data_IF_423447942643
#
_entry.id   IF_423447942643
#
_cell.length_a   1.000
_cell.length_b   1.000
_cell.length_c   1.000
_cell.angle_alpha   90.00
_cell.angle_beta   90.00
_cell.angle_gamma   90.00
#
_symmetry.space_group_name_H-M   'P 1'
#
loop_
_entity.id
_entity.type
_entity.pdbx_description
1 polymer ?
#
# COMPACT_ATOMS: atom_id res chain seq x y z
N UNK A 1 -44.43 -21.18 30.45
CA UNK A 1 -44.45 -20.98 28.94
C UNK A 1 -43.04 -20.06 28.85
N UNK A 2 -41.69 -20.31 29.03
CA UNK A 2 -40.50 -19.98 28.66
C UNK A 2 -40.21 -18.62 27.29
N UNK A 3 -40.85 -17.85 26.94
CA UNK A 3 -40.48 -17.47 25.57
C UNK A 3 -39.17 -17.33 25.25
N UNK A 4 -38.09 -18.23 24.89
CA UNK A 4 -37.25 -17.93 24.13
C UNK A 4 -37.23 -17.12 22.82
N UNK A 5 -36.71 -15.36 23.73
CA UNK A 5 -36.24 -14.62 22.41
C UNK A 5 -34.75 -14.78 21.92
N UNK A 6 -35.41 -15.65 21.08
CA UNK A 6 -34.20 -15.58 20.27
C UNK A 6 -33.79 -13.93 19.77
N UNK A 7 -32.55 -13.39 20.56
CA UNK A 7 -31.72 -12.58 19.61
C UNK A 7 -31.45 -12.84 18.21
N UNK A 8 -31.76 -12.56 17.19
CA UNK A 8 -31.43 -12.27 16.17
C UNK A 8 -30.03 -11.56 16.20
N UNK A 9 -28.66 -12.50 15.93
CA UNK A 9 -27.53 -12.36 15.70
C UNK A 9 -27.96 -11.72 14.33
N UNK A 10 -28.01 -10.32 14.23
CA UNK A 10 -27.92 -9.74 13.13
C UNK A 10 -26.80 -10.22 12.22
N UNK A 11 -27.00 -11.62 11.52
CA UNK A 11 -25.51 -12.09 10.21
C UNK A 11 -25.78 -10.48 9.76
N UNK A 12 -25.17 -9.59 10.28
CA UNK A 12 -23.97 -8.83 9.40
C UNK A 12 -23.19 -9.48 8.67
N UNK A 13 -23.06 -9.10 7.43
CA UNK A 13 -22.08 -10.46 6.13
C UNK A 13 -20.78 -10.18 6.53
N UNK A 14 -20.35 -10.59 7.54
CA UNK A 14 -18.91 -10.34 7.95
C UNK A 14 -17.91 -11.56 7.42
N UNK A 15 -18.69 -12.19 6.68
CA UNK A 15 -18.09 -13.46 5.97
C UNK A 15 -17.30 -13.37 5.11
N UNK A 16 -17.57 -12.26 4.10
CA UNK A 16 -16.98 -11.53 3.38
C UNK A 16 -15.27 -11.40 3.49
N UNK A 17 -15.34 -10.50 4.63
CA UNK A 17 -14.32 -9.74 5.36
C UNK A 17 -13.13 -10.84 5.53
N UNK A 18 -13.75 -11.66 6.40
CA UNK A 18 -13.53 -12.78 7.43
C UNK A 18 -12.60 -13.65 5.93
N UNK A 19 -12.89 -14.07 4.72
CA UNK A 19 -12.59 -14.67 3.50
C UNK A 19 -11.73 -13.51 3.32
N UNK A 20 -10.88 -12.57 2.77
CA UNK A 20 -10.58 -12.28 2.51
C UNK A 20 -8.92 -11.79 3.87
N UNK A 21 -9.30 -12.03 4.60
CA UNK A 21 -8.14 -11.56 5.79
C UNK A 21 -7.28 -13.52 5.68
N UNK A 22 -8.21 -14.49 5.61
CA UNK A 22 -7.68 -15.65 5.62
C UNK A 22 -7.07 -15.45 4.39
N UNK A 23 -7.64 -15.23 3.28
CA UNK A 23 -6.42 -15.57 2.06
C UNK A 23 -5.51 -14.02 2.16
N UNK A 24 -5.32 -13.61 2.50
CA UNK A 24 -3.83 -12.47 2.52
C UNK A 24 -2.91 -12.86 3.52
N UNK A 25 -3.69 -13.88 4.66
CA UNK A 25 -2.58 -14.43 5.47
C UNK A 25 -2.50 -15.75 4.37
N UNK A 26 -3.00 -16.55 4.08
CA UNK A 26 -2.42 -17.66 3.35
C UNK A 26 -1.37 -17.45 1.93
N UNK A 27 -1.76 -16.06 1.81
CA UNK A 27 -0.59 -15.26 0.34
C UNK A 27 0.49 -15.19 1.33
N UNK A 28 0.03 -14.64 2.66
CA UNK A 28 1.93 -14.36 3.31
C UNK A 28 2.70 -15.82 3.64
N UNK A 29 1.79 -16.47 4.27
CA UNK A 29 1.83 -17.93 4.57
C UNK A 29 2.89 -18.82 3.62
N UNK A 30 2.21 -19.01 1.87
CA UNK A 30 2.94 -19.40 0.73
C UNK A 30 4.55 -18.44 0.46
N UNK A 31 4.70 -17.50 0.95
CA UNK A 31 5.23 -16.38 0.44
C UNK A 31 6.52 -16.61 1.12
N UNK A 32 6.11 -16.94 2.33
CA UNK A 32 7.19 -17.43 3.82
C UNK A 32 7.88 -18.73 3.19
N UNK A 33 7.17 -19.78 3.11
CA UNK A 33 7.43 -21.25 2.39
C UNK A 33 7.69 -21.28 1.12
N UNK A 34 7.76 -20.27 -0.11
CA UNK A 34 8.27 -20.97 -1.01
C UNK A 34 9.72 -19.70 -1.37
N UNK A 35 9.57 -19.34 -0.61
CA UNK A 35 10.87 -17.56 -0.81
C UNK A 35 11.07 -17.23 0.56
N UNK A 36 11.55 -18.34 1.35
CA UNK A 36 12.02 -18.30 2.44
C UNK A 36 13.54 -17.31 3.10
N UNK A 37 14.37 -16.91 2.39
CA UNK A 37 15.47 -16.79 2.47
C UNK A 37 14.92 -14.97 2.03
N UNK A 38 14.21 -15.24 1.13
CA UNK A 38 13.52 -13.39 0.52
C UNK A 38 12.70 -13.06 1.72
N UNK A 39 11.52 -13.53 1.87
CA UNK A 39 10.82 -13.36 2.99
C UNK A 39 11.89 -12.71 4.55
N UNK A 40 12.84 -13.33 4.63
CA UNK A 40 13.05 -12.98 6.11
C UNK A 40 13.87 -12.02 5.97
N UNK A 41 14.73 -11.58 4.43
CA UNK A 41 15.32 -10.36 4.43
C UNK A 41 14.17 -9.14 4.32
N UNK A 42 13.27 -10.04 4.04
CA UNK A 42 11.94 -8.67 3.69
C UNK A 42 11.53 -7.81 4.88
N UNK A 43 11.49 -8.96 5.50
CA UNK A 43 11.05 -8.40 7.56
C UNK A 43 11.95 -7.26 7.43
N UNK A 44 13.18 -7.16 7.27
CA UNK A 44 14.42 -6.58 7.95
C UNK A 44 14.13 -5.43 7.30
N UNK A 45 13.38 -5.02 6.02
CA UNK A 45 13.38 -3.56 5.94
C UNK A 45 12.84 -2.86 6.90
N UNK A 46 12.20 -3.13 8.25
CA UNK A 46 11.80 -2.19 8.92
C UNK A 46 13.17 -1.72 9.47
N UNK A 47 14.42 -1.80 9.52
CA UNK A 47 15.15 -2.01 10.25
C UNK A 47 16.74 -1.63 9.58
N UNK A 48 16.82 -2.30 8.18
CA UNK A 48 17.80 -2.36 7.42
C UNK A 48 17.58 -2.25 6.06
N UNK A 49 18.08 -1.36 4.97
CA UNK A 49 18.21 -1.41 3.77
C UNK A 49 18.93 -2.10 2.91
N UNK A 50 19.70 -3.67 3.97
CA UNK A 50 20.13 -4.44 3.15
C UNK A 50 19.38 -5.17 2.25
N UNK A 51 17.57 -5.77 2.21
CA UNK A 51 17.08 -6.21 1.30
C UNK A 51 16.81 -5.27 0.01
N UNK A 52 16.73 -4.43 -0.06
CA UNK A 52 17.13 -3.19 -1.21
C UNK A 52 18.68 -2.75 -1.83
N UNK A 53 19.44 -3.33 -0.98
CA UNK A 53 20.83 -3.10 -1.39
C UNK A 53 20.91 -4.36 -2.49
N UNK A 54 20.80 -5.33 -1.82
CA UNK A 54 20.60 -6.97 -2.23
C UNK A 54 19.73 -7.11 -3.44
N UNK A 55 18.33 -6.71 -3.20
CA UNK A 55 17.68 -6.92 -4.55
C UNK A 55 17.36 -5.78 -5.28
N UNK A 56 18.23 -5.08 -5.67
CA UNK A 56 18.35 -4.16 -6.73
C UNK A 56 18.33 -4.43 -8.34
N UNK A 57 18.44 -5.28 -8.52
CA UNK A 57 17.98 -5.89 -10.15
C UNK A 57 16.48 -5.59 -10.17
N UNK A 58 16.47 -5.26 -11.40
CA UNK A 58 14.93 -4.50 -12.38
C UNK A 58 14.67 -5.78 -12.79
N UNK A 59 14.90 -7.19 -13.10
CA UNK A 59 14.40 -8.49 -13.23
C UNK A 59 13.37 -8.59 -11.74
N UNK A 60 14.11 -7.90 -10.56
CA UNK A 60 13.14 -8.48 -9.31
C UNK A 60 12.18 -7.72 -9.28
N UNK A 61 11.31 -6.74 -10.17
CA UNK A 61 10.04 -6.10 -10.09
C UNK A 61 8.83 -7.03 -10.38
N UNK A 62 8.86 -7.71 -11.42
CA UNK A 62 7.93 -9.18 -11.91
C UNK A 62 8.42 -9.76 -11.66
N UNK A 63 9.32 -10.34 -10.08
CA UNK A 63 9.57 -11.65 -9.76
C UNK A 63 8.15 -12.32 -9.24
N UNK A 64 7.75 -12.84 -8.80
CA UNK A 64 6.63 -13.50 -8.09
C UNK A 64 6.01 -13.06 -6.67
N UNK A 65 7.76 -13.45 -6.03
CA UNK A 65 7.37 -12.80 -4.69
C UNK A 65 7.09 -11.26 -4.83
N UNK A 66 7.91 -10.53 -5.31
CA UNK A 66 7.04 -9.07 -4.99
C UNK A 66 5.28 -8.42 -5.86
N UNK A 67 5.20 -9.54 -6.93
CA UNK A 67 3.95 -9.55 -7.41
C UNK A 67 2.86 -9.80 -6.17
N UNK A 68 3.18 -11.17 -6.02
CA UNK A 68 2.36 -11.39 -4.36
C UNK A 68 2.09 -10.58 -2.98
N UNK A 69 3.21 -9.83 -2.99
CA UNK A 69 3.32 -9.22 -1.39
C UNK A 69 2.67 -7.65 -2.02
N UNK A 70 2.63 -7.53 -3.87
CA UNK A 70 1.70 -6.45 -3.88
C UNK A 70 0.29 -6.48 -4.13
N UNK A 71 0.16 -7.95 -3.96
CA UNK A 71 -1.30 -8.21 -3.81
C UNK A 71 -2.00 -8.17 -2.20
N UNK A 72 -1.41 -8.47 -1.26
CA UNK A 72 -1.17 -8.42 0.05
C UNK A 72 -1.36 -6.93 0.44
N UNK A 73 -0.13 -5.95 -0.52
CA UNK A 73 -0.26 -4.25 0.15
C UNK A 73 -1.84 -3.82 -0.51
N UNK A 74 -1.99 -4.12 -1.74
CA UNK A 74 -3.77 -3.88 -2.43
C UNK A 74 -4.88 -3.96 -1.08
N UNK A 75 -4.71 -5.28 -0.86
CA UNK A 75 -5.81 -5.80 -0.01
C UNK A 75 -5.79 -5.17 1.50
N UNK A 76 -4.94 -5.02 1.68
CA UNK A 76 -4.42 -4.37 3.35
C UNK A 76 -5.08 -3.17 3.19
N UNK A 77 -4.51 -1.69 2.12
CA UNK A 77 -4.62 -0.53 1.83
C UNK A 77 -5.96 -0.35 1.45
N UNK A 78 -6.69 -1.01 0.88
CA UNK A 78 -8.15 -0.80 0.52
C UNK A 78 -9.46 -1.61 1.62
N UNK A 79 -8.86 -2.32 2.48
CA UNK A 79 -9.22 -2.45 3.32
C UNK A 79 -9.50 -1.64 4.87
N UNK A 80 -8.17 -0.33 4.64
CA UNK A 80 -8.28 0.31 5.69
C UNK A 80 -8.72 1.51 5.15
N UNK A 81 -8.95 1.72 3.98
CA UNK A 81 -9.63 2.74 3.62
C UNK A 81 -10.88 2.60 3.97
N UNK A 82 -11.49 1.25 3.45
CA UNK A 82 -12.83 0.95 3.07
C UNK A 82 -13.51 1.26 5.28
N UNK A 83 -12.61 0.60 6.11
CA UNK A 83 -12.99 1.55 7.85
C UNK A 83 -12.41 2.73 7.87
N UNK A 84 -11.52 3.56 7.26
CA UNK A 84 -12.08 4.64 7.28
C UNK A 84 -13.04 5.82 6.76
N UNK A 85 -13.59 5.16 5.68
CA UNK A 85 -14.73 5.48 5.30
C UNK A 85 -15.75 5.06 6.14
N UNK A 86 -16.02 4.08 6.73
CA UNK A 86 -17.24 3.66 7.38
C UNK A 86 -17.05 4.16 8.73
N UNK A 87 -15.93 4.36 9.28
CA UNK A 87 -15.77 5.60 10.39
C UNK A 87 -16.13 7.20 10.16
N UNK A 88 -15.83 7.78 9.06
CA UNK A 88 -16.25 8.79 8.79
C UNK A 88 -18.13 8.78 8.38
N UNK A 89 -18.76 8.26 8.09
CA UNK A 89 -20.21 7.87 8.11
C UNK A 89 -20.84 7.91 6.85
N UNK A 90 -19.32 8.01 5.81
CA UNK A 90 -19.65 8.12 4.49
C UNK A 90 -19.98 6.64 3.60
N UNK A 91 -19.62 5.39 4.50
CA UNK A 91 -19.97 3.94 3.58
C UNK A 91 -20.37 2.89 5.37
N UNK A 92 -20.77 1.86 4.81
CA UNK A 92 -21.02 0.51 5.75
C UNK A 92 -19.63 -0.10 5.64
N UNK A 93 -19.31 -0.99 6.62
CA UNK A 93 -18.23 -1.24 6.52
C UNK A 93 -18.84 -2.92 5.93
N UNK A 94 -19.81 -3.53 5.65
CA UNK A 94 -20.69 -4.45 4.87
C UNK A 94 -20.83 -4.43 3.65
N UNK A 95 -20.63 -3.42 2.99
CA UNK A 95 -20.86 -3.16 1.67
C UNK A 95 -19.50 -3.43 0.76
N UNK A 96 -19.59 -4.51 0.22
CA UNK A 96 -18.69 -5.66 -0.28
C UNK A 96 -18.27 -4.70 -2.01
N UNK A 97 -19.26 -4.27 -2.23
CA UNK A 97 -19.24 -3.25 -3.42
C UNK A 97 -18.37 -2.10 -3.64
N UNK A 98 -18.44 -1.41 -2.58
CA UNK A 98 -17.13 -0.27 -2.16
C UNK A 98 -16.25 -0.87 -1.98
N UNK A 99 -16.00 -1.81 -1.30
CA UNK A 99 -14.97 -2.45 -1.19
C UNK A 99 -13.84 -2.69 -2.33
N UNK A 100 -14.46 -2.96 -3.55
CA UNK A 100 -14.47 -3.63 -4.81
C UNK A 100 -14.37 -2.62 -5.80
N UNK A 101 -14.40 -1.17 -5.47
CA UNK A 101 -14.80 -0.18 -6.08
C UNK A 101 -13.31 0.56 -5.48
N UNK A 102 -13.36 0.59 -4.37
CA UNK A 102 -11.79 0.89 -3.66
C UNK A 102 -10.65 0.15 -4.15
N UNK A 103 -10.87 -1.07 -4.20
CA UNK A 103 -9.90 -2.19 -4.67
C UNK A 103 -9.11 -1.42 -6.29
N UNK A 104 -9.94 -1.44 -7.10
CA UNK A 104 -10.19 -1.28 -8.32
C UNK A 104 -9.56 0.08 -8.89
N UNK A 105 -9.94 1.16 -8.09
CA UNK A 105 -9.33 2.60 -7.91
C UNK A 105 -8.04 2.19 -7.44
N UNK A 106 -7.50 1.56 -6.06
CA UNK A 106 -6.14 1.86 -6.10
C UNK A 106 -5.24 0.55 -7.11
N UNK A 107 -5.93 -0.03 -7.35
CA UNK A 107 -4.85 -1.36 -8.77
C UNK A 107 -4.86 -0.18 -9.80
N UNK A 108 -6.01 0.52 -10.66
CA UNK A 108 -5.94 1.10 -11.41
C UNK A 108 -4.63 2.47 -11.48
N UNK A 109 -4.84 2.88 -10.16
CA UNK A 109 -4.09 4.31 -9.45
C UNK A 109 -2.24 3.92 -9.78
N UNK A 110 -2.00 2.56 -9.05
CA UNK A 110 -0.20 2.29 -8.66
C UNK A 110 -0.38 1.80 -9.92
N UNK A 111 -0.93 1.24 -11.20
CA UNK A 111 -0.35 0.79 -12.38
C UNK A 111 0.15 1.79 -12.90
N UNK A 112 -1.05 3.09 -13.35
CA UNK A 112 -0.86 3.97 -14.30
C UNK A 112 0.28 4.69 -13.70
N UNK A 113 0.71 4.94 -12.52
CA UNK A 113 1.72 5.64 -12.00
C UNK A 113 2.91 4.76 -12.11
N UNK A 114 2.82 3.23 -11.79
CA UNK A 114 4.30 2.86 -12.58
C UNK A 114 4.23 2.76 -14.44
N UNK A 115 3.48 3.10 -14.64
CA UNK A 115 3.37 2.76 -16.08
C UNK A 115 4.03 4.24 -16.80
N UNK A 116 3.60 5.20 -16.05
CA UNK A 116 3.38 6.97 -16.79
C UNK A 116 5.71 7.01 -16.26
N UNK A 117 5.91 6.37 -15.06
CA UNK A 117 6.73 6.27 -14.68
C UNK A 117 8.03 5.48 -15.47
N UNK A 118 7.61 4.20 -15.89
CA UNK A 118 8.04 3.88 -17.05
C UNK A 118 8.74 4.47 -17.62
N UNK A 119 7.34 4.78 -18.83
CA UNK A 119 7.31 5.84 -20.14
C UNK A 119 8.81 6.91 -20.09
N UNK A 120 8.46 8.08 -19.00
CA UNK A 120 9.73 8.65 -18.85
C UNK A 120 10.71 8.58 -18.34
N UNK A 121 11.17 7.47 -17.32
CA UNK A 121 12.66 6.76 -17.73
C UNK A 121 12.82 6.10 -18.93
N UNK A 122 12.18 5.79 -19.83
CA UNK A 122 12.85 5.89 -21.15
C UNK A 122 13.15 6.62 -21.99
N UNK A 123 12.45 7.97 -21.62
CA UNK A 123 12.26 9.17 -22.66
C UNK A 123 13.92 10.08 -22.24
N UNK A 124 14.11 9.08 -21.36
CA UNK A 124 15.51 10.02 -20.33
C UNK A 124 16.98 9.40 -20.34
N UNK A 125 17.13 7.90 -21.11
CA UNK A 125 18.11 7.23 -20.97
C UNK A 125 18.08 6.68 -19.48
N UNK A 126 16.94 6.92 -18.68
CA UNK A 126 17.60 6.28 -17.18
C UNK A 126 16.44 5.40 -16.77
N UNK A 127 16.40 4.17 -17.42
CA UNK A 127 15.42 3.37 -17.20
C UNK A 127 15.95 2.47 -16.15
N UNK A 128 17.14 2.19 -16.04
CA UNK A 128 17.30 1.29 -14.99
C UNK A 128 17.61 1.93 -13.66
N UNK A 129 17.75 3.31 -13.38
CA UNK A 129 17.54 4.13 -12.27
C UNK A 129 16.58 4.44 -12.19
N UNK A 130 15.39 4.83 -12.72
CA UNK A 130 13.90 4.64 -12.63
C UNK A 130 13.04 3.55 -12.30
N UNK A 131 13.78 2.09 -12.70
CA UNK A 131 12.69 1.17 -11.90
C UNK A 131 13.56 0.94 -10.55
N UNK A 132 15.07 0.89 -10.64
CA UNK A 132 15.54 0.86 -9.13
C UNK A 132 14.71 1.39 -8.16
N UNK A 133 14.26 2.71 -8.78
CA UNK A 133 13.45 3.50 -7.29
C UNK A 133 11.97 2.78 -7.59
N UNK A 134 11.44 2.40 -8.43
CA UNK A 134 10.31 1.94 -8.16
C UNK A 134 10.10 0.71 -7.84
N UNK A 135 10.95 -0.06 -7.81
CA UNK A 135 11.25 -1.31 -6.83
C UNK A 135 11.24 -1.28 -5.23
N UNK A 136 12.00 -0.29 -5.20
CA UNK A 136 12.38 0.09 -3.56
C UNK A 136 11.04 0.46 -3.39
N UNK A 137 10.38 1.68 -3.56
CA UNK A 137 9.18 2.32 -3.55
C UNK A 137 8.01 1.25 -3.42
N UNK A 138 8.00 0.07 -4.32
CA UNK A 138 6.92 -0.77 -4.14
C UNK A 138 7.02 -1.47 -2.66
N UNK A 139 8.49 -2.26 -2.88
CA UNK A 139 8.99 -2.72 -1.45
C UNK A 139 8.26 -2.62 0.06
N UNK A 140 8.62 -0.73 0.04
CA UNK A 140 8.72 -0.45 1.20
C UNK A 140 6.98 0.07 1.36
N UNK A 141 6.09 0.18 0.62
CA UNK A 141 4.68 0.29 0.00
C UNK A 141 3.54 -1.38 0.33
N UNK A 142 4.69 -2.19 0.21
CA UNK A 142 4.34 -4.18 0.50
C UNK A 142 4.68 -3.72 2.08
N UNK A 143 5.62 -3.70 1.97
CA UNK A 143 5.82 -3.62 4.17
C UNK A 143 4.94 -3.09 4.84
N UNK A 144 4.40 -1.62 4.53
CA UNK A 144 3.50 -0.92 5.21
C UNK A 144 1.92 -1.75 5.34
N UNK A 145 1.73 -2.59 3.77
CA UNK A 145 0.70 -3.41 3.82
C UNK A 145 0.76 -4.90 4.74
N UNK A 146 1.42 -5.27 4.51
CA UNK A 146 2.11 -6.39 5.36
C UNK A 146 2.19 -6.06 6.87
N UNK A 147 2.44 -4.67 7.66
CA UNK A 147 2.10 -4.72 9.34
C UNK A 147 0.48 -3.94 9.23
N UNK A 148 0.01 -3.48 7.99
CA UNK A 148 -0.86 -2.46 8.15
C UNK A 148 -2.55 -3.75 8.23
N UNK A 149 -2.16 -4.71 7.82
CA UNK A 149 -3.11 -6.15 7.58
C UNK A 149 -3.68 -6.71 9.19
N UNK A 150 -2.54 -7.23 9.94
CA UNK A 150 -3.17 -7.66 11.50
C UNK A 150 -3.45 -6.32 12.06
N UNK A 151 -3.42 -5.03 12.14
CA UNK A 151 -3.60 -3.96 12.26
C UNK A 151 -5.39 -3.70 11.67
N UNK A 152 -5.26 -4.22 10.12
CA UNK A 152 -6.88 -4.22 10.27
C UNK A 152 -7.66 -5.24 11.07
N UNK A 153 -7.18 -5.94 10.85
CA UNK A 153 -7.97 -7.18 11.32
C UNK A 153 -8.54 -6.45 12.90
N UNK A 154 -7.31 -5.75 14.18
CA UNK A 154 -8.19 -5.45 15.22
C UNK A 154 -9.47 -4.67 14.79
N UNK A 155 -8.95 -4.08 14.28
CA UNK A 155 -9.95 -2.86 14.26
C UNK A 155 -11.23 -3.10 13.92
N UNK A 156 -10.96 -4.00 12.65
CA UNK A 156 -12.63 -4.76 11.51
C UNK A 156 -13.22 -5.52 13.19
N UNK A 157 -12.82 -5.98 13.82
CA UNK A 157 -13.38 -6.95 15.01
C UNK A 157 -13.65 -6.18 16.00
N UNK A 158 -13.04 -4.84 15.86
CA UNK A 158 -13.60 -4.30 17.46
C UNK A 158 -14.69 -3.34 17.46
N UNK A 159 -15.36 -3.56 18.13
CA UNK A 159 -16.75 -3.25 18.31
C UNK A 159 -16.96 -1.83 18.86
N UNK A 160 -16.66 -1.35 19.22
CA UNK A 160 -16.33 0.27 19.84
C UNK A 160 -14.73 0.83 19.58
N UNK A 161 -14.70 0.76 17.89
CA UNK A 161 -13.37 1.90 17.44
C UNK A 161 -13.27 3.36 17.92
N UNK A 162 -12.07 3.17 19.12
CA UNK A 162 -12.07 4.73 19.58
C UNK A 162 -11.57 5.62 18.48
N UNK A 163 -12.28 6.78 17.86
CA UNK A 163 -11.75 8.21 17.26
C UNK A 163 -10.35 8.14 17.02
N UNK A 164 -9.59 8.45 17.96
CA UNK A 164 -8.31 8.81 18.50
C UNK A 164 -7.21 7.50 17.96
N UNK A 165 -7.79 6.56 17.95
CA UNK A 165 -6.60 4.95 16.84
C UNK A 165 -6.32 5.35 15.85
N UNK A 166 -7.63 5.66 15.00
CA UNK A 166 -7.58 6.01 13.69
C UNK A 166 -7.11 7.32 13.19
N UNK A 167 -6.93 8.43 14.27
CA UNK A 167 -6.07 9.51 13.82
C UNK A 167 -4.50 9.00 13.94
N UNK A 168 -3.96 8.27 14.89
CA UNK A 168 -2.70 8.17 15.34
C UNK A 168 -2.68 7.26 13.98
N UNK A 169 -3.21 5.86 13.64
CA UNK A 169 -2.41 5.28 12.65
C UNK A 169 -2.46 6.20 11.24
N UNK A 170 -3.32 6.97 11.29
CA UNK A 170 -3.24 7.65 10.32
C UNK A 170 -2.14 8.79 10.03
N UNK A 171 -2.03 9.29 11.20
CA UNK A 171 -0.47 9.68 11.33
C UNK A 171 0.95 9.38 11.29
N UNK A 172 1.03 7.84 11.61
CA UNK A 172 1.63 6.93 11.82
C UNK A 172 2.08 6.45 10.48
N UNK A 173 0.81 6.40 9.83
CA UNK A 173 1.03 6.32 7.81
C UNK A 173 1.63 7.36 7.46
N UNK A 174 1.24 8.44 7.35
CA UNK A 174 1.76 9.40 6.75
C UNK A 174 3.42 9.74 7.05
N UNK A 175 3.82 9.69 8.37
CA UNK A 175 4.73 9.45 8.84
C UNK A 175 5.78 8.86 7.83
N UNK A 176 5.65 7.48 8.13
CA UNK A 176 5.85 6.53 7.37
C UNK A 176 6.64 6.65 6.36
N UNK A 177 5.14 7.63 5.31
CA UNK A 177 5.25 7.65 3.77
C UNK A 177 6.85 8.74 3.64
N UNK A 178 6.45 9.67 4.58
CA UNK A 178 7.57 10.93 4.21
C UNK A 178 8.97 10.42 4.87
N UNK A 179 9.03 9.62 6.11
CA UNK A 179 10.47 9.26 6.72
C UNK A 179 11.31 7.95 5.44
N UNK A 180 10.48 7.18 4.32
CA UNK A 180 10.68 6.46 3.53
C UNK A 180 11.29 7.12 2.53
N UNK A 181 10.42 8.13 2.49
CA UNK A 181 10.69 9.37 1.10
C UNK A 181 12.27 9.61 0.90
N UNK A 182 12.49 10.52 2.50
CA UNK A 182 13.58 11.22 2.71
C UNK A 182 14.95 10.56 2.61
N UNK A 183 14.68 9.06 3.62
CA UNK A 183 15.77 8.16 3.14
C UNK A 183 16.36 7.50 1.86
N UNK A 184 14.88 7.46 0.80
CA UNK A 184 15.54 6.80 -0.73
C UNK A 184 15.98 8.36 -0.88
N UNK A 185 15.95 9.48 -1.08
CA UNK A 185 16.64 10.34 -1.47
C UNK A 185 17.80 10.49 -1.04
N UNK A 186 18.44 10.18 0.51
CA UNK A 186 19.19 10.63 1.12
C UNK A 186 20.37 9.44 0.49
N UNK A 187 19.63 8.20 0.56
CA UNK A 187 20.28 6.97 -0.09
C UNK A 187 20.99 6.74 -1.14
N UNK A 188 20.36 7.80 -2.23
CA UNK A 188 20.92 7.90 -3.59
C UNK A 188 21.30 9.05 -3.64
N UNK A 189 21.40 10.07 -3.16
CA UNK A 189 21.65 11.43 -3.26
C UNK A 189 22.87 11.42 -4.19
N UNK A 190 23.53 10.44 -4.04
CA UNK A 190 25.30 11.00 -5.08
C UNK A 190 24.72 10.08 -6.71
N UNK A 191 23.48 9.38 -7.05
CA UNK A 191 23.37 8.75 -8.38
C UNK A 191 22.13 9.77 -9.00
N UNK A 192 21.58 10.70 -7.87
CA UNK A 192 20.20 12.07 -8.20
C UNK A 192 21.35 12.85 -8.55
N UNK A 193 22.17 13.55 -8.15
CA UNK A 193 23.16 14.63 -8.23
C UNK A 193 23.67 14.92 -9.97
N UNK A 194 24.28 13.38 -9.78
CA UNK A 194 24.74 12.80 -11.35
C UNK A 194 23.87 13.30 -12.48
N UNK A 195 22.31 13.23 -12.01
CA UNK A 195 21.11 13.25 -13.43
C UNK A 195 20.26 14.26 -12.36
N UNK A 196 20.11 15.77 -11.67
CA UNK A 196 19.66 16.53 -11.18
C UNK A 196 18.13 16.61 -11.89
N UNK A 197 18.62 17.61 -12.99
CA UNK A 197 17.33 17.74 -13.87
C UNK A 197 16.74 16.96 -13.96
N UNK A 198 17.01 16.08 -14.36
CA UNK A 198 16.00 15.20 -14.56
C UNK A 198 15.13 14.32 -13.71
N UNK A 199 16.24 14.20 -12.15
CA UNK A 199 15.25 14.22 -10.85
C UNK A 199 14.03 15.36 -10.76
N UNK A 200 14.60 16.69 -10.99
CA UNK A 200 13.27 17.88 -10.76
C UNK A 200 12.15 17.54 -11.46
N UNK A 201 12.76 17.11 -13.20
CA UNK A 201 11.74 16.52 -14.07
C UNK A 201 11.01 15.74 -13.87
N UNK A 202 11.48 14.59 -13.00
CA UNK A 202 10.57 13.15 -12.53
C UNK A 202 9.81 14.24 -11.55
N UNK A 203 10.35 14.50 -10.56
CA UNK A 203 9.42 15.25 -9.59
C UNK A 203 7.87 15.63 -9.42
N UNK A 204 8.52 17.37 -10.85
CA UNK A 204 7.48 18.16 -10.93
C UNK A 204 6.17 17.04 -12.03
N UNK A 205 6.91 16.18 -12.74
CA UNK A 205 5.50 16.06 -13.59
C UNK A 205 4.84 14.51 -12.90
N UNK A 206 5.12 13.77 -12.08
CA UNK A 206 4.74 12.61 -11.96
C UNK A 206 4.31 12.56 -10.28
N UNK A 207 4.99 13.00 -8.88
CA UNK A 207 4.57 13.42 -7.94
C UNK A 207 3.77 14.56 -8.13
N UNK A 208 3.94 15.98 -8.33
CA UNK A 208 3.86 17.25 -7.66
C UNK A 208 2.63 17.43 -8.34
N UNK A 209 2.43 17.36 -10.19
CA UNK A 209 1.30 17.86 -11.05
C UNK A 209 -0.36 16.80 -10.76
N UNK A 210 0.37 15.45 -10.36
CA UNK A 210 -1.15 15.15 -9.97
C UNK A 210 -2.11 15.66 -8.77
N UNK A 211 -1.30 16.08 -8.19
CA UNK A 211 -2.12 16.74 -6.45
C UNK A 211 -2.46 18.48 -7.13
N UNK A 212 -1.80 18.89 -8.01
CA UNK A 212 -2.02 20.28 -8.46
C UNK A 212 -3.15 19.92 -9.15
N UNK A 213 -3.61 19.51 -10.38
CA UNK A 213 -4.36 19.10 -11.24
C UNK A 213 -6.14 18.75 -10.01
N UNK A 214 -5.61 17.75 -9.44
CA UNK A 214 -6.93 17.29 -8.40
C UNK A 214 -7.07 18.47 -7.94
N UNK A 215 -6.35 19.15 -6.67
CA UNK A 215 -6.83 20.61 -6.05
C UNK A 215 -7.95 21.82 -7.06
N UNK A 216 -6.88 21.81 -8.47
CA UNK A 216 -7.36 22.56 -9.01
C UNK A 216 -9.45 22.08 -9.68
N UNK A 217 -9.02 20.82 -9.89
CA UNK A 217 -10.70 20.43 -10.53
C UNK A 217 -11.67 20.17 -8.97
N UNK A 218 -11.23 20.09 -7.57
CA UNK A 218 -12.13 20.46 -6.42
C UNK A 218 -12.25 21.92 -6.60
N UNK A 219 -11.22 22.54 -6.20
CA UNK A 219 -11.50 23.83 -6.30
C UNK A 219 -12.73 24.94 -7.36
N UNK A 220 -12.59 24.28 -8.67
CA UNK A 220 -13.68 24.92 -9.34
C UNK A 220 -14.77 23.98 -9.88
N UNK A 221 -15.13 23.21 -8.90
CA UNK A 221 -16.72 22.87 -9.10
C UNK A 221 -17.07 23.07 -7.34
#
# INVERSE_FOLDING_TARGET
>A
MITLQLSERVLVNKDWATVLFVLAIALIAINKSVFSVRFNEFIKLGYSDKYNKVYKDTNNLLNWFTISMFFIQLISFSFFILLLLSFFNYTQTDNYITYIQIVTFLFVFVLSKFLIEKIVGTAIDSESLVDQFNLIKTNYRAFLGFILLPVNIVLYYNQTPIKEVFYVILFVFLMYNVFTYYFLVKTYQKMIIGKLFYFILYLCTLEIAPYYFMYYWVTKN
#
